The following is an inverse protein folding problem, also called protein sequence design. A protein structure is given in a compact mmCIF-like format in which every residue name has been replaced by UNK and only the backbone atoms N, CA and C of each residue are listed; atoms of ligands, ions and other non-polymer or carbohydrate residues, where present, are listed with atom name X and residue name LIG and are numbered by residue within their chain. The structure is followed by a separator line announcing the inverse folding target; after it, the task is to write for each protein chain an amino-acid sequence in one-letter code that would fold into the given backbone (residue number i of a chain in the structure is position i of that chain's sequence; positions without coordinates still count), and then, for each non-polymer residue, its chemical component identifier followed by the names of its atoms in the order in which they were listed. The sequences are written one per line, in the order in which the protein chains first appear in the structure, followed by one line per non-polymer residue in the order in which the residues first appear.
data_IF_814895773183
#
_entry.id   IF_814895773183
#
_cell.length_a   1.000
_cell.length_b   1.000
_cell.length_c   1.000
_cell.angle_alpha   90.00
_cell.angle_beta   90.00
_cell.angle_gamma   90.00
#
_symmetry.space_group_name_H-M   'P 1'
#
loop_
_entity.id
_entity.type
_entity.pdbx_description
1 polymer ?
#
# COMPACT_ATOMS: atom_id res chain seq x y z
N UNK A 1 1.86 -9.64 -12.12
CA UNK A 1 1.07 -9.68 -10.67
C UNK A 1 0.49 -8.66 -10.99
N UNK A 2 -0.74 -9.03 -9.85
CA UNK A 2 -1.64 -7.67 -10.17
C UNK A 2 -1.52 -7.43 -8.52
N UNK A 3 -1.26 -5.89 -8.12
CA UNK A 3 -1.57 -4.99 -6.70
C UNK A 3 -2.39 -4.05 -6.84
N UNK A 4 -2.78 -3.68 -5.19
CA UNK A 4 -3.81 -2.73 -4.88
C UNK A 4 -3.01 -1.95 -4.06
N UNK A 5 -3.50 -1.12 -3.97
CA UNK A 5 -2.89 0.56 -3.06
C UNK A 5 -4.38 0.67 -1.78
N UNK A 6 -3.46 0.65 -0.39
CA UNK A 6 -4.59 0.99 0.57
C UNK A 6 -3.48 2.49 0.63
N UNK A 7 -4.63 3.47 0.62
CA UNK A 7 -3.25 4.83 0.81
C UNK A 7 -4.34 5.32 2.21
N UNK A 8 -3.35 6.01 2.95
CA UNK A 8 -4.16 7.41 3.78
C UNK A 8 -4.29 8.28 3.58
N UNK A 9 -5.45 8.97 4.02
CA UNK A 9 -5.65 10.37 3.48
C UNK A 9 -5.18 11.43 3.94
N UNK A 10 -3.95 11.86 3.45
CA UNK A 10 -2.74 12.73 3.58
C UNK A 10 -2.11 13.24 2.66
N UNK A 11 -1.02 14.09 2.52
CA UNK A 11 -0.29 14.35 1.09
C UNK A 11 0.90 13.52 0.88
N UNK A 12 1.29 12.82 2.14
CA UNK A 12 2.47 12.32 1.74
C UNK A 12 2.08 11.17 1.47
N UNK A 13 1.10 10.40 2.14
CA UNK A 13 0.87 9.23 1.38
C UNK A 13 0.67 9.28 -0.07
N UNK A 14 -0.42 9.84 -0.47
CA UNK A 14 -0.82 10.03 -1.75
C UNK A 14 -0.03 10.49 -2.60
N UNK A 15 1.49 11.10 -2.45
CA UNK A 15 2.76 11.50 -2.87
C UNK A 15 3.44 9.95 -2.76
N UNK A 16 3.43 9.16 -1.53
CA UNK A 16 4.45 8.06 -1.77
C UNK A 16 3.36 7.54 -2.97
N UNK A 17 2.25 7.09 -2.88
CA UNK A 17 1.56 6.07 -3.66
C UNK A 17 1.94 6.53 -5.39
N UNK A 18 1.75 7.93 -5.61
CA UNK A 18 1.84 7.94 -6.94
C UNK A 18 3.60 7.88 -7.50
N UNK A 19 4.41 7.44 -6.71
CA UNK A 19 5.90 7.52 -7.37
C UNK A 19 5.79 5.61 -7.13
N UNK A 20 4.81 5.13 -6.36
CA UNK A 20 5.12 3.43 -6.42
C UNK A 20 3.91 3.31 -7.42
N UNK A 21 2.85 3.94 -7.82
CA UNK A 21 2.64 3.67 -9.19
C UNK A 21 3.50 3.67 -9.95
N UNK A 22 4.10 4.95 -10.07
CA UNK A 22 4.78 4.83 -11.63
C UNK A 22 5.90 4.15 -11.43
N UNK A 23 6.40 3.56 -10.70
CA UNK A 23 7.60 2.14 -10.37
C UNK A 23 7.44 1.14 -10.65
N UNK A 24 5.90 0.87 -10.67
CA UNK A 24 5.17 -0.62 -10.76
C UNK A 24 5.17 -0.91 -12.01
N UNK A 25 4.47 0.46 -12.92
CA UNK A 25 3.47 0.05 -13.71
C UNK A 25 3.72 -0.54 -15.04
N UNK A 26 5.61 -0.63 -15.22
CA UNK A 26 5.28 -1.66 -16.29
C UNK A 26 5.32 -2.95 -16.20
N UNK A 27 5.57 -3.32 -14.41
CA UNK A 27 6.10 -4.45 -13.77
C UNK A 27 4.63 -5.32 -13.48
N UNK A 28 3.83 -4.62 -13.04
CA UNK A 28 2.56 -4.39 -12.24
C UNK A 28 1.56 -4.05 -12.96
N UNK A 29 0.13 -4.82 -12.60
CA UNK A 29 -0.82 -4.49 -13.57
C UNK A 29 -1.53 -3.96 -11.83
N UNK A 30 -2.29 -2.53 -12.07
CA UNK A 30 -3.20 -2.70 -10.65
C UNK A 30 -4.28 -2.91 -10.85
N UNK A 31 -5.24 -3.70 -9.92
CA UNK A 31 -6.74 -4.28 -10.08
C UNK A 31 -6.54 -4.80 -8.06
N UNK A 32 -7.62 -3.70 -7.98
CA UNK A 32 -8.02 -3.66 -6.04
C UNK A 32 -9.08 -4.49 -5.90
N UNK A 33 -9.41 -5.48 -7.35
CA UNK A 33 -10.78 -6.52 -7.21
C UNK A 33 -9.94 -7.48 -6.38
N UNK A 34 -9.12 -8.26 -7.45
CA UNK A 34 -8.53 -9.15 -6.91
C UNK A 34 -6.92 -9.17 -7.09
N UNK A 35 -6.35 -8.50 -6.05
CA UNK A 35 -4.44 -8.21 -6.26
C UNK A 35 -4.08 -9.60 -5.39
N UNK A 36 -3.04 -9.87 -6.35
CA UNK A 36 -2.12 -10.60 -5.57
C UNK A 36 -1.03 -10.05 -4.33
N UNK A 37 -0.93 -8.76 -4.45
CA UNK A 37 -0.08 -7.69 -3.12
C UNK A 37 -1.17 -6.76 -3.20
N UNK A 38 -1.12 -6.46 -1.96
CA UNK A 38 -1.19 -5.09 -1.08
C UNK A 38 -0.57 -4.41 -0.42
N UNK A 39 -0.63 -2.66 -1.11
CA UNK A 39 0.62 -2.17 -0.23
C UNK A 39 -0.22 -1.01 0.48
N UNK A 40 0.08 -1.00 1.81
CA UNK A 40 -0.80 0.13 2.45
C UNK A 40 0.17 1.26 2.76
N UNK A 41 0.11 2.44 2.64
CA UNK A 41 0.55 3.27 2.49
C UNK A 41 -0.08 4.38 3.88
N UNK A 42 0.94 4.61 4.96
CA UNK A 42 0.20 5.10 5.83
C UNK A 42 1.22 5.27 6.84
N UNK A 43 -0.26 4.20 7.72
CA UNK A 43 0.64 3.71 9.33
C UNK A 43 -0.15 2.31 9.95
N UNK A 44 -0.04 2.17 10.89
CA UNK A 44 -0.56 0.64 11.42
C UNK A 44 -2.55 0.82 11.19
N UNK A 45 -2.69 1.52 11.14
CA UNK A 45 -4.84 2.08 11.27
C UNK A 45 -4.89 1.73 9.37
N UNK A 46 -3.64 1.92 8.58
CA UNK A 46 -4.07 1.74 7.13
C UNK A 46 -3.86 0.22 7.09
N UNK A 47 -2.40 -0.10 7.35
CA UNK A 47 -2.28 -1.95 7.05
C UNK A 47 -3.66 -2.40 7.68
N UNK A 48 -4.31 -2.24 9.02
CA UNK A 48 -5.25 -3.11 9.55
C UNK A 48 -6.65 -2.90 8.40
N UNK A 49 -6.62 -1.71 8.15
CA UNK A 49 -7.24 -1.21 7.05
C UNK A 49 -7.58 -2.23 5.79
N UNK A 50 -6.39 -2.14 5.21
CA UNK A 50 -6.11 -3.35 4.51
C UNK A 50 -6.17 -4.70 4.52
N UNK A 51 -5.84 -5.36 5.30
CA UNK A 51 -5.93 -6.22 5.46
C UNK A 51 -7.24 -6.83 6.24
N UNK A 52 -8.62 -6.38 6.73
CA UNK A 52 -9.77 -6.44 6.67
C UNK A 52 -10.45 -6.21 5.27
N UNK A 53 -9.93 -5.05 4.47
CA UNK A 53 -10.86 -5.13 3.42
C UNK A 53 -10.22 -6.27 2.25
N UNK A 54 -8.98 -6.90 2.55
CA UNK A 54 -8.62 -8.12 1.59
C UNK A 54 -8.71 -9.43 2.59
N UNK A 55 -9.82 -9.66 3.52
CA UNK A 55 -9.11 -10.65 4.61
C UNK A 55 -9.91 -12.09 3.24
N UNK A 56 -10.51 -12.09 2.53
CA UNK A 56 -11.25 -13.35 2.10
C UNK A 56 -9.70 -13.27 0.90
N UNK A 57 -9.08 -12.54 0.73
CA UNK A 57 -8.68 -12.95 -0.61
C UNK A 57 -7.10 -13.61 0.15
N UNK A 58 -6.74 -14.18 -0.70
CA UNK A 58 -5.12 -14.65 -0.92
C UNK A 58 -3.97 -14.12 -1.44
N UNK A 59 -3.54 -12.76 -0.27
CA UNK A 59 -2.91 -11.95 -1.07
C UNK A 59 -1.95 -11.71 -0.12
N UNK A 60 -0.92 -11.03 -0.30
CA UNK A 60 0.24 -10.84 0.17
C UNK A 60 0.10 -8.94 0.89
N UNK A 61 0.60 -8.46 2.08
CA UNK A 61 0.62 -7.18 2.07
C UNK A 61 2.06 -6.85 2.55
N UNK A 62 1.88 -5.37 2.21
CA UNK A 62 3.61 -5.02 2.41
C UNK A 62 2.85 -3.62 3.13
N UNK A 63 3.25 -2.71 4.08
CA UNK A 63 3.11 -1.74 5.21
C UNK A 63 4.20 -0.60 4.87
N UNK A 64 3.94 0.39 4.10
CA UNK A 64 4.97 1.49 4.29
C UNK A 64 4.08 2.32 5.22
N UNK A 65 5.13 3.38 6.11
CA UNK A 65 4.65 3.82 7.26
C UNK A 65 5.26 5.55 6.64
N UNK A 66 4.43 6.37 6.40
CA UNK A 66 5.00 7.77 5.62
C UNK A 66 4.74 8.34 6.84
N UNK A 67 4.28 8.79 7.83
CA UNK A 67 3.98 9.69 9.20
C UNK A 67 5.21 9.28 10.33
N UNK A 68 6.34 8.27 9.98
CA UNK A 68 7.06 7.97 11.31
C UNK A 68 8.31 8.17 10.59
N UNK A 69 8.47 8.45 9.32
CA UNK A 69 9.91 8.37 8.25
C UNK A 69 11.09 9.05 9.20
N UNK A 70 11.85 8.08 9.18
CA UNK A 70 13.08 8.80 10.20
C UNK A 70 13.34 8.14 11.18
N UNK A 71 12.46 7.90 11.76
CA UNK A 71 12.45 7.19 13.15
C UNK A 71 12.84 5.95 13.35
N UNK A 72 12.97 5.34 11.84
CA UNK A 72 13.73 3.59 12.10
C UNK A 72 14.90 3.70 11.72
N UNK A 73 15.49 5.02 11.59
CA UNK A 73 17.24 4.96 11.56
C UNK A 73 17.54 4.60 12.88
N UNK A 74 17.13 4.41 13.85
CA UNK A 74 17.44 4.61 15.36
C UNK A 74 18.02 2.96 15.26
#
# INVERSE_FOLDING_TARGET
MKYALMIRNDALSKETALKIKEGLKDFFMYDDQNPDLVISIGGDGTILEAVHHYLNKDCCFVGIHTGTLGFYTK
#
